data_IF_485640010238
#
_entry.id   IF_485640010238
#
_cell.length_a   1.000
_cell.length_b   1.000
_cell.length_c   1.000
_cell.angle_alpha   90.00
_cell.angle_beta   90.00
_cell.angle_gamma   90.00
#
_symmetry.space_group_name_H-M   'P 1'
#
loop_
_entity.id
_entity.type
_entity.pdbx_description
1 polymer ?
#
# COMPACT_ATOMS: atom_id res chain seq x y z
N UNK A 1 -10.95 3.55 -33.43
CA UNK A 1 -10.31 2.52 -32.42
C UNK A 1 -8.93 3.11 -31.92
N UNK A 2 -9.35 3.73 -30.63
CA UNK A 2 -8.22 3.45 -29.54
C UNK A 2 -8.92 2.55 -28.55
N UNK A 3 -8.51 1.61 -28.44
CA UNK A 3 -8.12 0.70 -27.03
C UNK A 3 -7.31 1.42 -26.19
N UNK A 4 -8.06 2.28 -25.25
CA UNK A 4 -7.83 2.91 -24.21
C UNK A 4 -7.40 1.58 -23.13
N UNK A 5 -6.12 1.02 -22.87
CA UNK A 5 -5.77 0.38 -21.64
C UNK A 5 -6.53 0.16 -20.73
N UNK A 6 -7.33 -0.36 -20.37
CA UNK A 6 -8.11 -0.69 -18.68
C UNK A 6 -6.41 -0.55 -17.51
N UNK A 7 -6.41 0.60 -17.40
CA UNK A 7 -5.42 0.99 -16.36
C UNK A 7 -6.14 0.44 -15.23
N UNK A 8 -5.85 -0.97 -14.97
CA UNK A 8 -6.30 -1.59 -14.01
C UNK A 8 -5.81 -1.01 -12.71
N UNK A 9 -6.85 -0.26 -12.14
CA UNK A 9 -6.62 0.40 -10.92
C UNK A 9 -6.98 -0.45 -10.07
N UNK A 10 -5.52 -0.26 -8.64
CA UNK A 10 -5.51 -1.06 -8.01
C UNK A 10 -6.19 -0.03 -6.76
N UNK A 11 -7.38 -0.40 -5.67
CA UNK A 11 -7.88 0.47 -4.55
C UNK A 11 -7.75 1.92 -5.41
N UNK A 12 -8.07 2.52 -6.35
CA UNK A 12 -8.22 3.86 -6.31
C UNK A 12 -6.76 4.29 -6.77
N UNK A 13 -5.26 3.52 -7.24
CA UNK A 13 -4.08 3.54 -7.41
C UNK A 13 -3.86 3.02 -9.11
N UNK A 14 -2.90 3.83 -9.75
CA UNK A 14 -2.58 3.13 -11.52
C UNK A 14 -1.34 1.74 -10.39
N UNK A 15 -1.28 0.77 -11.23
CA UNK A 15 -0.65 -0.61 -10.78
C UNK A 15 0.89 -0.44 -10.59
N UNK A 16 1.46 0.73 -11.20
CA UNK A 16 2.59 1.02 -10.75
C UNK A 16 2.53 1.64 -9.60
N UNK A 17 2.00 2.69 -8.86
CA UNK A 17 1.95 3.68 -7.66
C UNK A 17 1.38 2.05 -6.34
N UNK A 18 0.42 1.56 -6.86
CA UNK A 18 -0.15 0.63 -6.12
C UNK A 18 1.17 -0.52 -5.37
N UNK A 19 2.08 -1.13 -6.86
CA UNK A 19 2.95 -2.00 -6.32
C UNK A 19 4.22 -1.04 -5.70
N UNK A 20 4.63 -0.25 -5.82
CA UNK A 20 5.40 1.16 -5.13
C UNK A 20 4.84 0.87 -3.53
N UNK A 21 3.20 1.31 -3.29
CA UNK A 21 3.14 1.52 -1.75
C UNK A 21 3.20 -0.22 -0.93
N UNK A 22 2.70 -1.14 -1.82
CA UNK A 22 3.05 -2.56 -1.44
C UNK A 22 4.51 -2.63 -1.04
N UNK A 23 5.55 -2.49 -2.11
CA UNK A 23 6.66 -2.73 -1.67
C UNK A 23 7.31 -2.30 0.05
N UNK A 24 7.11 -0.75 -0.12
CA UNK A 24 6.88 0.00 1.06
C UNK A 24 6.41 -0.25 2.09
N UNK A 25 5.17 -1.23 2.12
CA UNK A 25 4.18 -1.61 3.23
C UNK A 25 5.09 -2.87 3.55
N UNK A 26 5.35 -3.88 2.38
CA UNK A 26 6.34 -5.02 2.85
C UNK A 26 7.65 -4.49 3.44
N UNK A 27 8.17 -3.77 3.37
CA UNK A 27 9.45 -3.50 3.20
C UNK A 27 9.58 -2.73 5.11
N UNK A 28 8.40 -1.35 5.06
CA UNK A 28 8.18 -1.22 6.39
C UNK A 28 8.18 -2.61 7.59
N UNK A 29 7.32 -3.64 7.36
CA UNK A 29 7.30 -4.70 8.13
C UNK A 29 8.34 -4.97 8.40
N UNK A 30 9.72 -5.52 7.75
CA UNK A 30 10.95 -5.50 8.22
C UNK A 30 11.83 -4.92 8.33
N UNK A 31 12.01 -3.67 7.54
CA UNK A 31 13.11 -2.62 8.35
C UNK A 31 11.90 -1.31 8.04
N UNK A 32 11.58 -0.68 9.50
CA UNK A 32 10.58 0.35 9.17
C UNK A 32 11.82 1.68 9.24
N UNK A 33 12.66 1.96 9.14
CA UNK A 33 13.81 2.80 9.25
C UNK A 33 14.03 3.16 7.55
N UNK A 34 13.99 4.32 7.34
CA UNK A 34 14.34 4.21 5.60
C UNK A 34 12.65 4.75 4.75
N UNK A 35 11.77 4.17 5.46
CA UNK A 35 10.65 4.62 4.34
C UNK A 35 10.36 5.83 4.34
N UNK A 36 10.28 5.96 2.88
CA UNK A 36 9.98 7.10 2.39
C UNK A 36 8.68 7.25 0.93
N UNK A 37 7.59 7.57 2.04
CA UNK A 37 6.36 7.69 0.81
C UNK A 37 6.47 8.79 0.00
N UNK A 38 6.61 8.14 -1.36
CA UNK A 38 6.31 9.46 -2.51
C UNK A 38 5.17 10.58 -2.64
N UNK A 39 5.20 11.31 -2.73
CA UNK A 39 4.52 12.92 -2.38
C UNK A 39 3.44 12.42 -3.17
N UNK A 40 2.82 12.15 -4.27
CA UNK A 40 1.90 11.46 -4.97
C UNK A 40 0.99 10.76 -4.33
N UNK A 41 1.04 9.42 -3.47
CA UNK A 41 1.08 8.72 -2.70
C UNK A 41 0.52 9.28 -1.10
N UNK A 42 1.08 9.93 -0.79
CA UNK A 42 0.51 10.12 0.78
C UNK A 42 -1.19 10.87 1.29
N UNK A 43 -1.33 11.35 0.02
CA UNK A 43 -3.16 11.17 0.17
C UNK A 43 -3.96 9.96 0.15
N UNK A 44 -2.96 9.31 -0.43
CA UNK A 44 -3.98 7.61 -0.09
C UNK A 44 -3.87 7.05 1.49
N UNK A 45 -4.85 6.17 1.63
CA UNK A 45 -4.66 6.12 2.73
C UNK A 45 -4.18 4.87 3.17
N UNK A 46 -4.00 3.98 2.46
CA UNK A 46 -2.53 3.35 2.92
C UNK A 46 -1.06 3.74 3.21
N UNK A 47 -1.01 4.92 2.70
CA UNK A 47 0.05 5.79 3.00
C UNK A 47 0.42 6.21 3.99
N UNK A 48 -0.84 7.12 4.18
CA UNK A 48 -1.39 7.78 5.76
C UNK A 48 -1.11 6.72 6.44
N UNK A 49 -1.82 5.41 6.48
CA UNK A 49 -1.49 4.60 7.42
C UNK A 49 0.27 3.79 7.67
N UNK A 50 0.57 3.67 6.72
CA UNK A 50 2.36 3.10 6.64
C UNK A 50 3.27 4.74 7.41
N UNK A 51 2.65 5.78 7.19
CA UNK A 51 3.53 7.05 7.60
C UNK A 51 3.60 6.89 8.99
N UNK A 52 1.79 6.62 9.65
CA UNK A 52 1.76 6.57 11.33
C UNK A 52 2.49 5.09 11.78
N UNK A 53 2.75 4.23 10.68
CA UNK A 53 3.34 2.65 11.40
C UNK A 53 5.27 3.53 11.69
N UNK A 54 5.38 4.01 10.59
CA UNK A 54 6.63 4.39 11.05
C UNK A 54 6.92 5.41 11.90
N UNK A 55 5.90 6.45 12.13
CA UNK A 55 6.23 7.27 13.42
C UNK A 55 6.00 6.54 14.75
N UNK A 56 4.77 5.63 15.02
CA UNK A 56 4.73 5.14 16.04
C UNK A 56 4.91 4.01 16.38
N UNK A 57 5.38 3.14 15.68
CA UNK A 57 5.83 1.54 15.32
C UNK A 57 4.70 0.21 15.60
N UNK A 58 3.27 1.46 15.63
CA UNK A 58 2.22 0.03 16.19
C UNK A 58 1.89 -0.83 14.85
N UNK A 59 1.48 -1.79 14.99
CA UNK A 59 1.70 -3.14 13.71
C UNK A 59 0.40 -2.57 13.42
N UNK A 60 -0.89 -1.97 14.67
CA UNK A 60 -2.09 -1.77 13.90
C UNK A 60 -2.54 -1.07 12.40
N UNK A 61 -1.26 -0.06 12.35
CA UNK A 61 -1.10 1.68 11.36
C UNK A 61 -0.67 0.30 10.18
N UNK A 62 0.34 -0.49 10.01
CA UNK A 62 0.73 -1.63 9.21
C UNK A 62 -0.55 -2.14 8.50
N UNK A 63 -1.09 -2.75 9.67
CA UNK A 63 -2.43 -3.76 9.17
C UNK A 63 -3.72 -2.93 8.04
N UNK A 64 -3.48 -1.56 8.65
CA UNK A 64 -4.51 -0.44 8.35
C UNK A 64 -3.76 -0.65 6.78
N UNK A 65 -2.95 -0.23 6.45
CA UNK A 65 -2.24 0.13 5.29
C UNK A 65 -2.71 -1.33 4.60
N UNK A 66 -1.72 -2.68 5.18
CA UNK A 66 -2.46 -3.82 3.86
C UNK A 66 -3.61 -3.67 3.64
N UNK A 67 -4.61 -3.42 4.60
CA UNK A 67 -6.45 -3.46 4.22
C UNK A 67 -6.62 -2.16 3.26
N UNK A 68 -6.21 -1.31 3.29
CA UNK A 68 -6.14 -0.30 2.44
C UNK A 68 -5.95 -0.17 1.02
N UNK A 69 -4.49 -1.50 0.33
CA UNK A 69 -4.24 -1.78 -0.65
C UNK A 69 -4.88 -3.00 -1.05
N UNK A 70 -5.58 -4.04 -0.70
CA UNK A 70 -6.24 -4.85 -0.92
C UNK A 70 -8.00 -4.96 0.05
N UNK A 71 -8.46 -4.00 -0.50
CA UNK A 71 -9.78 -3.88 -0.02
C UNK A 71 -10.47 -4.67 -0.29
N UNK A 72 -10.58 -5.66 -1.40
CA UNK A 72 -11.53 -7.06 -2.14
C UNK A 72 -10.92 -8.55 -1.11
N UNK A 73 -9.72 -8.29 -0.11
CA UNK A 73 -9.20 -9.25 0.71
C UNK A 73 -8.82 -8.91 2.25
N UNK A 74 -9.82 -7.89 3.03
CA UNK A 74 -9.00 -7.35 4.10
C UNK A 74 -8.65 -8.38 5.64
N UNK A 75 -9.37 -9.25 5.52
CA UNK A 75 -8.65 -10.25 6.51
C UNK A 75 -7.73 -11.53 5.89
N UNK A 76 -7.56 -11.14 4.57
CA UNK A 76 -5.75 -12.05 3.76
C UNK A 76 -5.16 -10.52 3.23
N UNK A 77 -5.15 -9.61 3.80
CA UNK A 77 -4.85 -8.39 2.67
C UNK A 77 -3.00 -8.63 2.87
N UNK A 78 -2.19 -9.18 4.10
CA UNK A 78 -0.82 -9.54 3.94
C UNK A 78 -0.79 -10.56 2.81
N UNK A 79 -1.03 -11.69 3.51
CA UNK A 79 -1.36 -13.35 2.15
C UNK A 79 -1.31 -12.32 0.90
N UNK A 80 -2.62 -11.50 0.69
CA UNK A 80 -2.81 -11.15 -0.79
C UNK A 80 -1.56 -10.14 -1.15
N UNK A 81 -1.42 -9.41 -0.42
CA UNK A 81 0.10 -8.77 -0.30
C UNK A 81 1.08 -9.38 -1.35
N UNK A 82 1.32 -10.36 -0.42
CA UNK A 82 2.53 -11.45 -0.46
C UNK A 82 2.90 -12.59 -1.83
N UNK A 83 1.24 -12.43 -2.70
CA UNK A 83 1.11 -13.36 -3.61
C UNK A 83 0.72 -12.48 -4.40
N UNK A 84 0.33 -11.54 -4.37
CA UNK A 84 0.29 -10.69 -5.87
C UNK A 84 1.43 -9.98 -6.27
#
# INVERSE_FOLDING_TARGET
MIESGSEDIYAGLSERDWHSLKTLVLDAAHSPAGISVPPHLRFHDAAKSLQLFVETRDAKHLDQAAKALCPLYPERAWLALAKS
#
